data_IF_349563578720
#
_entry.id   IF_349563578720
#
_cell.length_a   1.000
_cell.length_b   1.000
_cell.length_c   1.000
_cell.angle_alpha   90.00
_cell.angle_beta   90.00
_cell.angle_gamma   90.00
#
_symmetry.space_group_name_H-M   'P 1'
#
loop_
_entity.id
_entity.type
_entity.pdbx_description
1 polymer ?
#
# COMPACT_ATOMS: atom_id res chain seq x y z
N UNK A 1 13.56 18.82 -34.47
CA UNK A 1 14.45 18.14 -33.74
C UNK A 1 14.81 18.81 -32.43
N UNK A 2 14.04 18.63 -31.08
CA UNK A 2 14.73 19.25 -30.23
C UNK A 2 14.29 18.12 -28.73
N UNK A 3 15.21 17.67 -27.97
CA UNK A 3 14.87 16.72 -27.28
C UNK A 3 14.25 17.49 -25.60
N UNK A 4 13.40 17.12 -24.89
CA UNK A 4 13.27 17.63 -23.54
C UNK A 4 12.95 16.30 -22.91
N UNK A 5 13.99 16.38 -22.24
CA UNK A 5 13.92 15.16 -21.07
C UNK A 5 13.53 15.49 -19.54
N UNK A 6 12.82 14.58 -19.13
CA UNK A 6 12.36 14.37 -17.81
C UNK A 6 12.05 14.80 -16.39
N UNK A 7 10.92 14.93 -15.28
CA UNK A 7 11.16 14.33 -14.34
C UNK A 7 10.54 13.30 -13.71
N UNK A 8 11.01 12.66 -13.03
CA UNK A 8 10.41 11.37 -11.98
C UNK A 8 9.99 11.89 -10.52
N UNK A 9 9.00 11.71 -10.25
CA UNK A 9 9.03 12.22 -9.41
C UNK A 9 9.51 11.26 -8.11
N UNK A 10 9.80 12.08 -6.84
CA UNK A 10 10.85 11.50 -6.45
C UNK A 10 9.80 10.98 -5.04
N UNK A 11 9.51 9.73 -4.38
CA UNK A 11 9.31 9.25 -3.33
C UNK A 11 9.30 10.06 -2.19
N UNK A 12 9.03 10.75 -1.35
CA UNK A 12 9.69 11.56 -0.23
C UNK A 12 9.41 10.31 1.32
N UNK A 13 10.39 9.76 1.43
CA UNK A 13 10.89 9.07 2.64
C UNK A 13 11.11 9.91 3.81
N UNK A 14 9.73 10.41 4.65
CA UNK A 14 9.55 10.69 5.82
C UNK A 14 10.11 10.18 6.99
N UNK A 15 11.56 10.35 7.16
CA UNK A 15 12.33 9.96 8.74
C UNK A 15 11.89 10.96 9.89
N UNK A 16 10.83 10.65 10.43
CA UNK A 16 11.00 11.79 11.90
C UNK A 16 11.92 10.90 12.99
N UNK A 17 13.25 11.83 12.64
CA UNK A 17 13.91 11.12 14.11
C UNK A 17 13.79 12.19 15.53
N UNK A 18 13.29 11.82 16.65
CA UNK A 18 13.09 12.62 17.51
C UNK A 18 14.61 12.78 17.98
N UNK A 19 14.93 13.83 17.80
CA UNK A 19 16.39 14.04 18.87
C UNK A 19 16.51 13.96 20.23
N UNK A 20 16.96 13.17 21.19
CA UNK A 20 17.66 13.26 22.61
C UNK A 20 18.24 14.07 22.83
N UNK A 21 18.56 15.64 23.68
CA UNK A 21 19.21 16.53 24.12
C UNK A 21 20.47 15.87 24.84
N UNK A 22 21.12 16.64 25.16
CA UNK A 22 22.44 16.38 25.55
C UNK A 22 22.58 15.98 26.84
N UNK A 23 22.83 15.14 27.75
CA UNK A 23 23.58 14.79 28.89
C UNK A 23 24.87 14.88 28.94
N UNK A 24 24.65 16.48 29.80
CA UNK A 24 26.45 16.58 31.04
C UNK A 24 26.20 15.36 31.55
N UNK A 25 27.80 14.77 31.49
CA UNK A 25 28.70 14.43 33.09
C UNK A 25 29.67 13.34 32.48
N UNK A 26 30.79 14.10 32.71
CA UNK A 26 32.10 13.56 33.75
C UNK A 26 33.11 12.63 32.83
N UNK A 27 34.55 12.76 33.14
CA UNK A 27 35.92 12.13 32.87
C UNK A 27 36.05 11.05 33.25
N UNK A 28 36.77 10.15 32.71
CA UNK A 28 37.41 8.56 33.06
C UNK A 28 37.63 7.93 32.20
N UNK A 29 39.31 8.00 31.84
CA UNK A 29 39.65 6.79 30.83
C UNK A 29 39.70 5.78 30.70
N UNK A 30 39.49 4.94 29.63
CA UNK A 30 39.90 3.13 30.32
C UNK A 30 39.53 2.69 28.21
N UNK A 31 40.65 2.45 27.60
CA UNK A 31 40.81 1.20 26.96
C UNK A 31 39.47 0.00 26.65
N UNK A 32 38.88 0.00 25.35
CA UNK A 32 38.94 -0.87 24.68
C UNK A 32 37.76 -0.75 22.81
N UNK A 33 38.52 -0.36 21.68
CA UNK A 33 37.49 -0.87 20.79
C UNK A 33 36.54 -1.40 20.80
N UNK A 34 35.40 -1.13 21.66
CA UNK A 34 34.03 -1.55 21.57
C UNK A 34 33.82 -2.13 19.94
N UNK A 35 33.85 -3.20 19.40
CA UNK A 35 33.27 -3.14 17.88
C UNK A 35 31.70 -2.55 17.96
N UNK A 36 31.42 -1.72 17.61
CA UNK A 36 30.27 -0.65 17.57
C UNK A 36 29.71 -1.32 16.21
N UNK A 37 29.36 -2.64 16.02
CA UNK A 37 28.20 -3.66 15.30
C UNK A 37 27.38 -2.72 15.65
N UNK A 38 26.90 -1.73 14.32
CA UNK A 38 25.86 -1.24 14.40
C UNK A 38 24.25 -1.28 14.81
N UNK A 39 23.90 -1.10 15.92
CA UNK A 39 22.67 -1.88 16.48
C UNK A 39 21.77 -2.38 14.93
N UNK A 40 21.35 -3.66 15.06
CA UNK A 40 20.78 -4.12 13.83
C UNK A 40 19.38 -3.17 13.39
N UNK A 41 19.75 -2.38 12.42
CA UNK A 41 18.85 -1.99 11.95
C UNK A 41 17.55 -1.83 12.06
N UNK A 42 16.45 -1.41 13.23
CA UNK A 42 15.60 -2.07 13.50
C UNK A 42 14.56 -1.76 11.84
N UNK A 43 14.36 -2.55 11.14
CA UNK A 43 13.44 -2.80 9.84
C UNK A 43 11.96 -1.96 10.15
N UNK A 44 12.14 -0.47 9.98
CA UNK A 44 10.65 0.13 10.40
C UNK A 44 9.61 -0.69 9.39
N UNK A 45 8.68 -0.12 10.05
CA UNK A 45 7.04 -0.79 9.28
C UNK A 45 7.19 0.40 7.83
N UNK A 46 7.05 -0.23 6.56
CA UNK A 46 7.49 0.25 5.97
C UNK A 46 5.47 0.48 6.05
N UNK A 47 5.23 2.00 5.35
CA UNK A 47 4.33 2.14 4.56
C UNK A 47 4.12 3.25 3.49
N UNK A 48 2.56 2.56 3.00
CA UNK A 48 2.81 2.69 1.56
C UNK A 48 0.89 3.16 1.21
N UNK A 49 1.08 4.63 1.20
CA UNK A 49 0.05 5.14 0.39
C UNK A 49 -0.37 4.82 -0.82
N UNK A 50 -1.16 3.93 -0.77
CA UNK A 50 -2.00 3.37 -2.19
C UNK A 50 -2.08 4.25 -3.40
N UNK A 51 -2.33 5.83 -3.66
CA UNK A 51 -2.33 6.58 -4.42
C UNK A 51 -0.98 7.00 -4.43
N UNK A 52 0.22 6.95 -3.75
CA UNK A 52 1.42 7.47 -4.34
C UNK A 52 2.26 5.92 -5.03
N UNK A 53 1.32 5.06 -5.28
CA UNK A 53 2.22 3.84 -5.63
C UNK A 53 1.65 4.08 -7.46
N UNK A 54 0.98 4.98 -7.53
CA UNK A 54 0.52 5.52 -8.89
C UNK A 54 1.31 6.01 -9.54
N UNK A 55 2.04 5.76 -11.20
CA UNK A 55 0.71 4.86 -11.76
C UNK A 55 0.69 3.51 -11.62
N UNK A 56 -0.20 2.52 -11.87
CA UNK A 56 -0.53 1.24 -11.81
C UNK A 56 0.67 0.46 -13.09
N UNK A 57 1.28 -0.27 -12.52
CA UNK A 57 1.98 -0.95 -13.18
C UNK A 57 0.72 -1.95 -14.33
N UNK A 58 -0.52 -2.13 -13.85
CA UNK A 58 -1.44 -2.86 -14.71
C UNK A 58 -3.01 -2.07 -14.12
N UNK A 59 -4.00 -2.34 -15.38
CA UNK A 59 -5.11 -1.72 -14.56
C UNK A 59 -6.22 -2.86 -15.89
N UNK A 60 -6.98 -3.56 -15.19
CA UNK A 60 -7.41 -4.48 -15.89
C UNK A 60 -8.98 -4.48 -15.62
N UNK A 61 -10.07 -4.06 -16.54
CA UNK A 61 -11.25 -4.69 -16.59
C UNK A 61 -11.75 -5.80 -17.10
N UNK A 62 -12.77 -6.60 -16.34
CA UNK A 62 -13.20 -7.69 -17.17
C UNK A 62 -14.05 -7.58 -17.86
N UNK A 63 -14.64 -8.56 -18.41
CA UNK A 63 -14.92 -8.71 -20.01
C UNK A 63 -16.85 -7.54 -19.64
N UNK A 64 -16.77 -6.75 -20.30
CA UNK A 64 -17.90 -5.74 -21.16
C UNK A 64 -17.03 -4.80 -22.22
N UNK A 65 -17.13 -5.09 -23.24
CA UNK A 65 -16.66 -4.12 -24.31
C UNK A 65 -15.46 -2.99 -24.11
N UNK A 66 -13.98 -4.18 -24.07
CA UNK A 66 -13.29 -4.01 -23.95
C UNK A 66 -12.57 -2.69 -23.94
N UNK A 67 -11.72 -1.93 -23.65
CA UNK A 67 -10.32 -1.17 -23.85
C UNK A 67 -9.03 -1.70 -22.81
N UNK A 68 -8.47 -2.53 -22.75
CA UNK A 68 -7.18 -2.42 -21.93
C UNK A 68 -5.97 -1.41 -22.28
N UNK A 69 -6.02 -0.57 -21.17
CA UNK A 69 -4.98 0.50 -21.10
C UNK A 69 -6.22 1.79 -20.47
N UNK A 70 -7.19 1.53 -20.32
CA UNK A 70 -8.05 2.73 -19.74
C UNK A 70 -7.32 2.64 -18.37
N UNK A 71 -6.75 3.49 -17.47
CA UNK A 71 -6.66 3.93 -16.24
C UNK A 71 -8.06 3.83 -15.42
N UNK A 72 -8.52 2.67 -14.99
CA UNK A 72 -10.06 2.22 -14.44
C UNK A 72 -9.68 2.67 -12.87
N UNK A 73 -8.45 2.84 -12.38
CA UNK A 73 -7.94 3.36 -11.14
C UNK A 73 -7.40 4.63 -11.09
N UNK A 74 -7.97 5.49 -10.23
CA UNK A 74 -7.37 6.77 -10.11
C UNK A 74 -6.91 7.46 -8.59
N UNK A 75 -6.55 8.33 -8.04
CA UNK A 75 -6.00 8.92 -6.95
C UNK A 75 -7.75 9.77 -6.72
N UNK A 76 -8.00 9.38 -5.64
CA UNK A 76 -9.11 10.07 -5.44
C UNK A 76 -8.96 11.15 -4.42
N UNK A 77 -9.00 12.45 -4.02
CA UNK A 77 -9.10 13.50 -3.11
C UNK A 77 -10.44 12.40 -2.47
N UNK A 78 -10.58 12.67 -0.69
CA UNK A 78 -11.83 12.67 -0.22
C UNK A 78 -11.45 13.34 1.40
N UNK A 79 -12.21 13.89 1.79
CA UNK A 79 -12.07 14.87 3.10
C UNK A 79 -11.76 13.99 4.03
N UNK A 80 -10.87 14.20 5.19
CA UNK A 80 -10.25 13.70 6.20
C UNK A 80 -11.10 12.06 6.69
N UNK A 81 -11.20 11.23 5.40
CA UNK A 81 -11.46 10.02 6.04
C UNK A 81 -10.25 8.92 5.84
N UNK A 82 -9.45 9.29 4.97
CA UNK A 82 -8.10 8.43 4.46
C UNK A 82 -6.92 8.60 4.87
N UNK A 83 -5.83 8.54 4.64
CA UNK A 83 -4.70 9.01 5.01
C UNK A 83 -4.07 9.91 3.67
N UNK A 84 -3.69 10.76 4.31
CA UNK A 84 -3.37 11.58 3.02
C UNK A 84 -4.41 12.14 2.36
N UNK A 85 -5.77 12.78 2.55
CA UNK A 85 -6.96 12.63 2.88
C UNK A 85 -7.07 12.46 0.76
N UNK A 86 -6.38 10.94 0.51
CA UNK A 86 -6.81 10.70 -1.06
C UNK A 86 -6.26 9.17 -0.48
N UNK A 87 -6.87 8.37 -2.07
CA UNK A 87 -6.64 6.90 -2.31
C UNK A 87 -6.73 6.32 -3.23
N UNK A 88 -6.64 5.10 -3.66
CA UNK A 88 -6.73 4.93 -5.13
C UNK A 88 -9.04 4.46 -5.44
N UNK A 89 -9.21 5.13 -6.78
CA UNK A 89 -10.32 4.08 -6.64
C UNK A 89 -10.22 3.54 -7.72
N UNK A 90 -10.53 2.26 -7.53
CA UNK A 90 -10.83 0.79 -8.82
C UNK A 90 -12.47 1.07 -9.29
N UNK A 91 -12.46 1.81 -10.42
CA UNK A 91 -13.81 1.61 -11.41
C UNK A 91 -14.47 0.69 -11.65
N UNK A 92 -15.53 0.17 -12.56
CA UNK A 92 -15.86 -0.78 -13.23
C UNK A 92 -15.71 -2.19 -12.59
N UNK A 93 -15.90 -2.64 -11.36
CA UNK A 93 -15.48 -3.86 -11.10
C UNK A 93 -16.49 -5.05 -11.21
N UNK A 94 -16.45 -5.21 -12.14
CA UNK A 94 -16.43 -6.80 -13.01
C UNK A 94 -15.75 -7.42 -12.44
N UNK A 95 -16.05 -8.84 -11.89
CA UNK A 95 -15.80 -10.12 -11.69
C UNK A 95 -14.29 -10.02 -12.52
N UNK A 96 -13.40 -10.08 -11.66
CA UNK A 96 -11.40 -10.05 -12.00
C UNK A 96 -10.91 -8.72 -12.62
N UNK A 97 -11.65 -7.49 -12.49
CA UNK A 97 -11.65 -6.41 -12.67
C UNK A 97 -10.26 -6.41 -11.43
N UNK A 98 -9.13 -6.03 -12.12
CA UNK A 98 -8.15 -5.37 -10.99
C UNK A 98 -6.90 -4.16 -11.44
N UNK A 99 -6.16 -4.27 -10.31
CA UNK A 99 -5.11 -3.31 -9.93
C UNK A 99 -3.82 -3.59 -9.78
N UNK A 100 -2.81 -3.84 -10.14
CA UNK A 100 -1.35 -3.61 -9.86
C UNK A 100 -0.50 -2.61 -9.56
N UNK A 101 0.10 -2.19 -7.93
CA UNK A 101 0.81 -1.40 -8.23
C UNK A 101 1.98 -1.96 -7.52
N UNK A 102 3.33 -1.15 -7.75
CA UNK A 102 4.54 -1.35 -7.54
C UNK A 102 4.87 -1.04 -5.86
N UNK A 103 5.96 -1.45 -5.17
CA UNK A 103 6.28 -0.87 -3.93
C UNK A 103 7.72 -1.98 -4.10
N UNK A 104 8.71 -1.03 -2.96
CA UNK A 104 10.44 -1.75 -2.77
C UNK A 104 10.04 -1.65 -1.21
N UNK A 105 10.74 -3.28 -0.93
CA UNK A 105 11.29 -3.85 0.29
C UNK A 105 12.53 -3.33 0.87
N UNK A 106 12.64 -3.03 2.20
CA UNK A 106 14.30 -2.05 2.23
C UNK A 106 14.58 -3.33 2.51
N UNK A 107 14.50 -4.21 3.24
CA UNK A 107 15.24 -5.32 3.53
C UNK A 107 14.53 -6.67 3.69
N UNK A 108 15.00 -8.04 3.12
CA UNK A 108 14.46 -9.12 3.57
C UNK A 108 13.99 -9.50 4.38
N UNK A 109 13.10 -10.63 4.90
CA UNK A 109 12.50 -10.73 6.11
C UNK A 109 11.17 -11.20 6.09
N UNK A 110 10.35 -11.90 7.07
CA UNK A 110 9.32 -12.12 7.42
C UNK A 110 8.51 -10.34 7.62
N UNK A 111 7.13 -10.49 7.24
CA UNK A 111 6.40 -9.24 7.46
C UNK A 111 4.95 -9.24 7.40
N UNK A 112 4.48 -9.12 8.76
CA UNK A 112 3.15 -9.06 9.05
C UNK A 112 2.52 -7.55 7.93
N UNK A 113 1.45 -8.39 7.13
CA UNK A 113 0.54 -7.33 6.06
C UNK A 113 -0.36 -6.79 6.51
N UNK A 114 -0.57 -5.63 6.23
CA UNK A 114 -1.84 -5.22 6.58
C UNK A 114 -2.40 -4.24 5.31
N UNK A 115 -3.87 -4.14 5.66
CA UNK A 115 -4.10 -2.80 4.46
C UNK A 115 -5.51 -2.16 5.07
N UNK A 116 -5.84 -0.94 5.05
CA UNK A 116 -6.80 -0.29 4.96
C UNK A 116 -7.70 0.14 3.90
N UNK A 117 -8.81 -0.18 3.60
CA UNK A 117 -9.59 -0.30 2.42
C UNK A 117 -10.82 0.69 2.60
N UNK A 118 -11.69 1.10 1.39
CA UNK A 118 -12.18 1.81 1.70
C UNK A 118 -14.13 1.30 1.71
N UNK A 119 -14.77 1.47 2.11
CA UNK A 119 -16.34 0.74 2.57
C UNK A 119 -17.08 1.43 2.03
N UNK A 120 -18.14 0.84 1.24
CA UNK A 120 -19.03 1.97 1.20
C UNK A 120 -20.10 1.47 0.25
N UNK A 121 -21.45 1.52 0.05
CA UNK A 121 -22.45 0.99 -0.71
C UNK A 121 -22.49 0.35 -2.25
N UNK A 122 -21.41 0.48 -3.00
CA UNK A 122 -21.28 0.43 -4.30
C UNK A 122 -19.72 -0.71 -4.15
N UNK A 123 -19.17 -0.60 -3.27
CA UNK A 123 -17.61 -1.29 -3.27
C UNK A 123 -18.28 -3.09 -3.28
N UNK A 124 -17.13 -3.95 -3.67
CA UNK A 124 -17.32 -5.30 -3.66
C UNK A 124 -16.63 -5.70 -2.96
N UNK A 125 -16.37 -6.91 -2.98
CA UNK A 125 -15.64 -8.35 -2.72
C UNK A 125 -14.02 -7.89 -2.90
N UNK A 126 -12.89 -8.02 -2.42
CA UNK A 126 -11.49 -7.34 -3.03
C UNK A 126 -10.68 -8.92 -2.54
N UNK A 127 -9.94 -8.96 -3.32
CA UNK A 127 -8.81 -10.31 -2.87
C UNK A 127 -7.17 -9.26 -2.83
N UNK A 128 -7.05 -9.02 -1.75
CA UNK A 128 -5.24 -8.86 -2.26
C UNK A 128 -4.24 -9.90 -2.93
N UNK A 129 -3.55 -9.64 -3.16
CA UNK A 129 -1.96 -10.42 -3.49
C UNK A 129 -0.90 -9.64 -3.35
N UNK A 130 0.06 -10.18 -2.91
CA UNK A 130 1.85 -9.81 -3.15
C UNK A 130 2.32 -11.18 -4.30
N UNK A 131 3.04 -10.39 -5.25
CA UNK A 131 3.69 -11.39 -6.18
C UNK A 131 2.66 -12.55 -6.47
N UNK A 132 1.47 -12.17 -6.52
CA UNK A 132 0.41 -13.13 -7.25
C UNK A 132 0.03 -14.01 -6.26
N UNK A 133 0.51 -14.39 -4.97
CA UNK A 133 0.21 -15.16 -3.92
C UNK A 133 -1.17 -13.72 -3.30
N UNK A 134 -2.39 -14.76 -2.43
CA UNK A 134 -3.03 -13.79 -2.57
C UNK A 134 -2.74 -14.09 -0.54
N UNK A 135 -3.31 -12.97 -0.08
CA UNK A 135 -2.99 -12.70 1.44
C UNK A 135 -4.55 -12.51 2.23
N UNK A 136 -4.43 -13.28 3.23
CA UNK A 136 -5.77 -14.38 3.92
C UNK A 136 -6.86 -14.21 2.82
N UNK A 137 -7.97 -13.96 2.96
CA UNK A 137 -9.22 -13.79 2.45
C UNK A 137 -9.84 -12.63 1.98
N UNK A 138 -10.29 -12.79 0.93
CA UNK A 138 -11.16 -11.39 0.21
C UNK A 138 -11.75 -11.00 1.41
N UNK A 139 -11.79 -9.47 1.59
CA UNK A 139 -12.92 -8.57 2.09
C UNK A 139 -13.96 -7.82 1.20
N UNK A 140 -15.10 -8.04 2.12
CA UNK A 140 -16.21 -7.44 1.51
C UNK A 140 -16.32 -6.38 2.10
N UNK A 141 -16.02 -4.96 0.77
CA UNK A 141 -15.97 -3.85 1.24
C UNK A 141 -17.40 -3.01 1.48
N UNK A 142 -18.85 -4.07 1.47
CA UNK A 142 -19.90 -3.42 0.97
C UNK A 142 -20.12 -3.00 2.87
N UNK A 143 -20.63 -1.78 2.59
CA UNK A 143 -21.18 -0.46 4.14
C UNK A 143 -22.42 0.65 3.53
N UNK A 144 -22.83 0.42 4.33
CA UNK A 144 -24.62 1.19 4.00
C UNK A 144 -24.14 2.64 4.19
N UNK A 145 -23.05 3.00 4.36
CA UNK A 145 -22.08 4.22 4.08
C UNK A 145 -20.94 4.73 3.65
N UNK A 146 -20.65 5.25 3.48
CA UNK A 146 -19.44 5.47 2.67
C UNK A 146 -18.58 5.72 4.03
N UNK A 147 -17.33 5.00 3.72
CA UNK A 147 -15.78 5.00 4.83
C UNK A 147 -14.59 4.71 4.50
N UNK A 148 -14.02 4.39 6.07
CA UNK A 148 -13.15 2.73 5.58
C UNK A 148 -12.71 1.50 6.86
N UNK A 149 -12.07 1.03 6.61
CA UNK A 149 -12.45 0.10 7.35
C UNK A 149 -11.48 0.33 8.62
N UNK A 150 -11.55 -0.67 9.14
CA UNK A 150 -10.50 -0.70 10.68
C UNK A 150 -9.30 -1.33 9.75
N UNK A 151 -7.85 -0.91 10.27
CA UNK A 151 -6.84 -1.79 9.46
C UNK A 151 -7.05 -3.43 9.60
N UNK A 152 -6.91 -3.88 8.26
CA UNK A 152 -7.03 -5.46 8.13
C UNK A 152 -5.63 -5.94 8.00
N UNK A 153 -5.72 -7.23 8.86
CA UNK A 153 -4.14 -7.83 9.33
C UNK A 153 -4.23 -8.76 8.02
N UNK A 154 -3.52 -9.18 7.06
CA UNK A 154 -4.04 -10.52 5.79
C UNK A 154 -3.45 -11.35 5.88
N UNK A 155 -2.15 -11.37 6.20
CA UNK A 155 -1.17 -12.32 6.42
C UNK A 155 0.52 -12.15 6.64
N UNK A 156 0.82 -13.10 6.95
CA UNK A 156 2.30 -12.84 7.55
C UNK A 156 3.09 -13.47 6.07
N UNK A 157 4.43 -13.29 5.59
CA UNK A 157 4.52 -13.18 4.42
C UNK A 157 6.38 -12.76 4.64
N UNK A 158 6.92 -13.95 3.61
CA UNK A 158 8.27 -14.18 3.76
C UNK A 158 8.54 -12.88 2.40
N UNK A 159 9.12 -11.90 2.65
CA UNK A 159 9.89 -10.76 1.29
C UNK A 159 11.07 -10.49 0.97
N UNK A 160 11.37 -10.91 -0.06
CA UNK A 160 13.04 -10.12 -0.84
C UNK A 160 13.36 -8.95 -0.36
N UNK A 161 14.33 -8.32 0.21
CA UNK A 161 14.80 -6.53 -0.30
C UNK A 161 14.52 -6.76 -2.06
N UNK A 162 14.12 -5.01 -2.87
CA UNK A 162 13.61 -4.97 -3.61
C UNK A 162 12.15 -4.83 -3.99
N UNK A 163 12.00 -5.24 -5.52
CA UNK A 163 11.07 -4.92 -6.05
C UNK A 163 9.72 -5.43 -5.84
N UNK A 164 8.52 -5.49 -5.70
CA UNK A 164 7.29 -6.45 -5.25
C UNK A 164 6.34 -5.98 -6.01
N UNK A 165 5.35 -6.52 -6.20
CA UNK A 165 3.37 -5.98 -6.43
C UNK A 165 2.82 -6.38 -5.78
N UNK A 166 2.06 -5.56 -5.89
CA UNK A 166 0.63 -5.84 -5.18
C UNK A 166 -0.45 -5.59 -5.54
N UNK A 167 -1.28 -6.56 -6.23
CA UNK A 167 -2.46 -7.02 -6.92
C UNK A 167 -3.50 -6.77 -6.18
N UNK A 168 -5.12 -6.03 -6.53
CA UNK A 168 -6.61 -5.58 -5.52
C UNK A 168 -7.34 -6.08 -7.01
N UNK A 169 -7.68 -7.65 -6.04
CA UNK A 169 -8.94 -8.05 -7.66
C UNK A 169 -9.73 -7.91 -7.43
N UNK A 170 -10.98 -7.15 -7.84
CA UNK A 170 -12.67 -7.73 -7.03
C UNK A 170 -12.65 -8.63 -7.77
N UNK A 171 -14.03 -9.77 -6.95
CA UNK A 171 -13.95 -11.03 -6.96
C UNK A 171 -15.83 -11.66 -7.36
N UNK A 172 -16.24 -10.59 -6.41
CA UNK A 172 -17.72 -10.30 -6.79
C UNK A 172 -18.08 -9.09 -5.97
N UNK A 173 -19.72 -9.30 -5.31
CA UNK A 173 -20.22 -8.30 -4.40
C UNK A 173 -20.79 -8.89 -3.44
N UNK A 174 -21.42 -8.12 -2.01
CA UNK A 174 -22.68 -8.46 -1.20
C UNK A 174 -23.60 -7.96 -2.18
N UNK A 175 -24.39 -9.59 -2.04
CA UNK A 175 -26.04 -9.08 -2.61
C UNK A 175 -26.75 -7.64 -2.22
N UNK A 176 -26.22 -6.56 -1.24
CA UNK A 176 -27.04 -5.25 -0.91
C UNK A 176 -25.83 -4.50 -1.81
N UNK A 177 -24.78 -4.43 -2.04
CA UNK A 177 -24.12 -3.70 -2.58
C UNK A 177 -24.57 -3.33 -3.88
N UNK A 178 -24.46 -2.14 -4.36
CA UNK A 178 -25.06 -1.35 -5.68
C UNK A 178 -24.32 -1.51 -6.56
N UNK A 179 -22.69 -1.99 -6.38
CA UNK A 179 -22.37 -1.77 -7.48
C UNK A 179 -20.99 -2.90 -7.18
N UNK A 180 -19.36 -2.59 -7.60
CA UNK A 180 -18.35 -3.78 -7.16
C UNK A 180 -16.73 -2.50 -7.27
N UNK A 181 -17.49 -1.10 -7.39
CA UNK A 181 -15.89 -0.46 -7.09
C UNK A 181 -14.96 -1.26 -5.85
N UNK A 182 -13.86 -0.74 -6.18
CA UNK A 182 -13.02 -0.98 -4.87
C UNK A 182 -12.08 0.00 -4.46
N UNK A 183 -12.05 0.31 -3.30
CA UNK A 183 -10.83 1.45 -2.91
C UNK A 183 -9.91 1.00 -2.15
N UNK A 184 -9.02 2.00 -2.25
CA UNK A 184 -7.91 1.22 -1.08
C UNK A 184 -7.37 2.70 -0.55
N UNK A 185 -7.15 2.54 0.65
CA UNK A 185 -6.16 3.69 1.36
C UNK A 185 -4.38 3.62 1.20
N UNK A 186 -4.41 2.60 2.39
CA UNK A 186 -2.71 2.13 2.17
C UNK A 186 -2.79 0.79 2.66
N UNK A 187 -1.36 0.72 2.23
CA UNK A 187 -1.30 -1.06 3.06
C UNK A 187 0.30 -0.92 4.48
N UNK A 188 0.44 -2.10 4.96
CA UNK A 188 1.50 -1.91 6.27
C UNK A 188 2.84 -2.93 6.12
N UNK A 189 3.87 -2.80 5.90
CA UNK A 189 4.18 -3.77 6.25
C UNK A 189 5.36 -3.67 7.21
N UNK A 190 4.75 -4.70 8.10
CA UNK A 190 5.62 -4.82 9.92
C UNK A 190 6.29 -6.08 10.26
N UNK A 191 7.97 -5.93 10.10
CA UNK A 191 8.87 -6.82 10.30
C UNK A 191 8.34 -7.83 11.07
#
# INVERSE_FOLDING_TARGET
MQLKSRLLPVAAIVATALAAGPVLAQDGDGDSQRDDVPPPHAVQTVYLEAEDLLPALESYEAPGERQPGVAIASRQEVDDVFSGNAGVLLTNGDDGTRLTLRFTVPASGAYSVAARMGVGPDLGIVQPAIDGRPLGRSFDAYATEAGRSDELVLSRVELAKGDHTVTFTVESKNAAATGKNARVDYLTLDP
#
